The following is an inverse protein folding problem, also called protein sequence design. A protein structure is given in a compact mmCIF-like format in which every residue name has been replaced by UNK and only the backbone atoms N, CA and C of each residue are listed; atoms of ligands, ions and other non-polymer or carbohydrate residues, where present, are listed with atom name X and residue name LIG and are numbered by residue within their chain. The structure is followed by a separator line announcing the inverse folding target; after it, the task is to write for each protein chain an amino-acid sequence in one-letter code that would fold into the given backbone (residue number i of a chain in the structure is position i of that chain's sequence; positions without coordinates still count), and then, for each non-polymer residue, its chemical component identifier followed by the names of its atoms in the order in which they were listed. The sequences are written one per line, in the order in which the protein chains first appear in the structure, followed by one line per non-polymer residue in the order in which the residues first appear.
data_IF_806637145970
#
_entry.id   IF_806637145970
#
_cell.length_a   1.000
_cell.length_b   1.000
_cell.length_c   1.000
_cell.angle_alpha   90.00
_cell.angle_beta   90.00
_cell.angle_gamma   90.00
#
_symmetry.space_group_name_H-M   'P 1'
#
loop_
_entity.id
_entity.type
_entity.pdbx_description
1 polymer ?
#
# COMPACT_ATOMS: atom_id res chain seq x y z
N UNK A 1 -17.32 -29.54 40.32
CA UNK A 1 -16.16 -29.67 39.32
C UNK A 1 -16.93 -28.87 37.86
N UNK A 2 -16.78 -27.57 37.55
CA UNK A 2 -17.37 -26.81 36.96
C UNK A 2 -16.33 -26.54 35.64
N UNK A 3 -16.92 -26.30 34.67
CA UNK A 3 -16.02 -26.40 33.32
C UNK A 3 -15.95 -24.67 33.37
N UNK A 4 -14.87 -24.21 33.18
CA UNK A 4 -15.02 -23.27 32.90
C UNK A 4 -14.66 -23.00 31.03
N UNK A 5 -16.00 -22.65 30.65
CA UNK A 5 -16.24 -21.88 29.19
C UNK A 5 -15.95 -20.60 28.42
N UNK A 6 -14.65 -20.60 27.90
CA UNK A 6 -13.88 -19.82 27.34
C UNK A 6 -14.36 -18.95 26.23
N UNK A 7 -14.68 -18.17 26.51
CA UNK A 7 -15.92 -17.27 25.26
C UNK A 7 -14.25 -16.89 24.33
N UNK A 8 -14.45 -17.36 23.18
CA UNK A 8 -13.42 -16.75 22.19
C UNK A 8 -14.15 -16.03 21.39
N UNK A 9 -13.39 -14.64 22.18
CA UNK A 9 -14.04 -13.32 21.27
C UNK A 9 -12.81 -13.15 19.95
N UNK A 10 -13.64 -13.82 18.77
CA UNK A 10 -13.08 -13.16 17.43
C UNK A 10 -12.95 -11.92 17.16
N UNK A 11 -11.70 -10.93 17.27
CA UNK A 11 -11.86 -9.76 17.07
C UNK A 11 -11.79 -10.02 15.95
N UNK A 12 -12.70 -9.18 14.94
CA UNK A 12 -13.04 -8.66 13.67
C UNK A 12 -12.53 -7.65 13.60
N UNK A 13 -10.97 -7.87 13.38
CA UNK A 13 -9.79 -6.84 13.05
C UNK A 13 -10.56 -6.10 11.84
N UNK A 14 -11.14 -5.03 10.91
CA UNK A 14 -11.12 -4.70 9.34
C UNK A 14 -9.77 -4.69 9.07
N UNK A 15 -8.99 -5.51 8.19
CA UNK A 15 -8.13 -5.50 7.78
C UNK A 15 -8.03 -4.34 6.88
N UNK A 16 -7.16 -3.13 7.59
CA UNK A 16 -6.56 -2.25 6.68
C UNK A 16 -6.20 -2.87 5.64
N UNK A 17 -6.52 -2.81 4.51
CA UNK A 17 -5.57 -3.18 3.12
C UNK A 17 -4.39 -2.50 3.16
N UNK A 18 -2.73 -3.29 3.21
CA UNK A 18 -1.74 -2.66 3.00
C UNK A 18 -1.95 -2.01 1.62
N UNK A 19 -1.68 -0.03 2.16
CA UNK A 19 -1.93 0.70 1.03
C UNK A 19 -0.47 0.01 0.18
N UNK A 20 -0.88 0.47 -1.25
CA UNK A 20 0.08 -0.15 -2.02
C UNK A 20 1.35 0.49 -2.24
N UNK A 21 2.34 0.24 -1.56
CA UNK A 21 4.02 1.21 -0.99
C UNK A 21 3.99 1.86 -1.94
N UNK A 22 4.00 3.29 -1.78
CA UNK A 22 3.81 4.71 -2.21
C UNK A 22 5.47 4.33 -2.75
N UNK A 23 6.23 3.39 -3.51
CA UNK A 23 7.71 3.99 -3.41
C UNK A 23 7.37 5.21 -4.83
N UNK A 24 8.52 5.43 -4.38
CA UNK A 24 9.06 6.69 -5.20
C UNK A 24 9.92 6.25 -6.58
N UNK A 25 9.77 6.10 -7.50
CA UNK A 25 10.01 5.91 -8.64
C UNK A 25 10.78 6.32 -9.92
N UNK A 26 11.87 6.15 -10.45
CA UNK A 26 12.78 6.76 -11.15
C UNK A 26 12.11 6.63 -12.98
N UNK A 27 11.92 7.53 -13.70
CA UNK A 27 11.71 7.96 -15.01
C UNK A 27 12.09 6.95 -16.08
N UNK A 28 12.36 5.87 -16.74
CA UNK A 28 13.01 5.55 -17.43
C UNK A 28 13.42 7.28 -19.04
N UNK A 29 12.23 7.82 -18.65
CA UNK A 29 12.61 8.74 -19.71
C UNK A 29 13.85 9.65 -19.81
N UNK A 30 13.37 10.86 -18.58
CA UNK A 30 14.40 11.58 -18.06
C UNK A 30 15.20 11.41 -16.90
N UNK A 31 15.52 10.12 -16.22
CA UNK A 31 15.70 9.62 -15.18
C UNK A 31 15.29 10.74 -13.61
N UNK A 32 14.30 11.16 -13.59
CA UNK A 32 14.20 11.81 -12.49
C UNK A 32 13.42 10.87 -11.51
N UNK A 33 13.18 11.69 -10.15
CA UNK A 33 12.63 10.52 -9.38
C UNK A 33 10.79 11.19 -9.11
N UNK A 34 10.27 10.23 -9.66
CA UNK A 34 8.62 10.59 -9.53
C UNK A 34 8.00 10.10 -8.12
N UNK A 35 7.39 10.97 -7.61
CA UNK A 35 6.80 10.62 -5.93
C UNK A 35 5.53 10.13 -6.37
N UNK A 36 4.82 8.98 -5.45
CA UNK A 36 3.79 8.57 -5.86
C UNK A 36 3.01 9.21 -5.37
N UNK A 37 1.50 9.40 -5.60
CA UNK A 37 0.65 8.03 -6.38
C UNK A 37 0.74 8.72 -8.13
N UNK A 38 1.41 9.15 -8.43
CA UNK A 38 2.09 9.63 -9.85
C UNK A 38 2.29 8.56 -10.54
N UNK A 39 1.34 8.42 -11.61
CA UNK A 39 1.40 7.17 -13.18
C UNK A 39 2.33 8.00 -13.64
N UNK A 40 2.62 9.07 -14.33
CA UNK A 40 3.05 9.87 -14.92
C UNK A 40 4.26 10.63 -14.61
N UNK A 41 5.44 10.86 -14.69
CA UNK A 41 6.31 11.92 -14.18
C UNK A 41 6.02 13.10 -14.97
N UNK A 42 6.23 14.05 -13.73
CA UNK A 42 5.92 15.60 -13.63
C UNK A 42 5.96 16.02 -14.57
N UNK A 43 7.69 15.77 -14.95
CA UNK A 43 8.66 16.59 -15.49
C UNK A 43 8.70 16.42 -17.21
N UNK A 44 8.52 15.20 -17.80
CA UNK A 44 8.33 14.87 -18.85
C UNK A 44 7.16 13.86 -19.24
N UNK A 45 5.95 13.66 -18.53
CA UNK A 45 4.48 12.85 -18.72
C UNK A 45 4.59 11.42 -18.92
N UNK A 46 6.21 10.77 -19.28
CA UNK A 46 5.71 9.63 -19.01
C UNK A 46 5.50 8.70 -18.30
N UNK A 47 4.90 7.59 -18.54
CA UNK A 47 4.00 7.39 -18.06
C UNK A 47 4.81 5.65 -17.66
N UNK A 48 4.63 4.76 -16.12
CA UNK A 48 5.51 3.72 -16.07
C UNK A 48 3.84 2.27 -15.82
N UNK A 49 3.19 2.74 -16.78
CA UNK A 49 2.49 1.89 -17.43
C UNK A 49 2.44 1.69 -18.99
#
# INVERSE_FOLDING_TARGET
MSTLTTPATTRRGTARRPRPERTVWTCPNCQRETRPPRKRCADCGTSRY
#
